data_IF_982968338240
#
_entry.id   IF_982968338240
#
_cell.length_a   1.000
_cell.length_b   1.000
_cell.length_c   1.000
_cell.angle_alpha   90.00
_cell.angle_beta   90.00
_cell.angle_gamma   90.00
#
_symmetry.space_group_name_H-M   'P 1'
#
loop_
_entity.id
_entity.type
_entity.pdbx_description
1 polymer ?
#
# COMPACT_ATOMS: atom_id res chain seq x y z
N UNK A 1 -5.23 13.98 -8.17
CA UNK A 1 -5.41 14.06 -9.27
C UNK A 1 -4.52 13.63 -10.49
N UNK A 2 -5.03 13.14 -11.23
CA UNK A 2 -4.26 12.28 -12.58
C UNK A 2 -3.71 13.60 -13.32
N UNK A 3 -2.74 14.10 -12.76
CA UNK A 3 -2.43 15.15 -13.69
C UNK A 3 -1.17 14.69 -14.71
N UNK A 4 -0.66 13.50 -14.23
CA UNK A 4 0.42 12.77 -15.50
C UNK A 4 -0.09 11.89 -16.26
N UNK A 5 -0.89 11.98 -17.04
CA UNK A 5 -1.32 11.01 -18.26
C UNK A 5 -0.71 9.30 -18.26
N UNK A 6 0.77 9.63 -17.85
CA UNK A 6 1.61 8.65 -18.03
C UNK A 6 2.08 7.69 -16.55
N UNK A 7 1.59 8.23 -16.02
CA UNK A 7 1.28 7.58 -14.54
C UNK A 7 0.99 6.28 -14.67
N UNK A 8 1.65 5.56 -13.53
CA UNK A 8 1.49 4.01 -13.87
C UNK A 8 1.29 3.54 -12.65
N UNK A 9 0.11 3.10 -11.87
CA UNK A 9 0.27 2.59 -10.54
C UNK A 9 0.86 1.36 -10.61
N UNK A 10 1.59 1.52 -9.01
CA UNK A 10 2.08 0.09 -8.41
C UNK A 10 1.10 -0.98 -7.45
N UNK A 11 0.50 -1.84 -8.04
CA UNK A 11 -0.33 -2.57 -7.06
C UNK A 11 0.58 -4.18 -6.24
N UNK A 12 0.25 -3.69 -4.91
CA UNK A 12 0.29 -4.89 -4.22
C UNK A 12 -0.37 -5.67 -4.36
N UNK A 13 -0.51 -7.24 -4.11
CA UNK A 13 -1.44 -8.53 -4.08
C UNK A 13 -1.02 -9.14 -2.88
N UNK A 14 -2.24 -9.68 -2.50
CA UNK A 14 -2.20 -10.63 -1.12
C UNK A 14 -3.36 -11.06 -1.05
N UNK A 15 -4.06 -12.44 -0.15
CA UNK A 15 -5.10 -12.45 0.32
C UNK A 15 -5.05 -12.48 2.32
N UNK A 16 -6.26 -12.51 2.21
CA UNK A 16 -6.22 -12.45 4.08
C UNK A 16 -5.98 -13.99 4.81
N UNK A 17 -6.04 -14.85 3.72
CA UNK A 17 -5.36 -16.08 4.54
C UNK A 17 -4.03 -15.86 4.74
N UNK A 18 -3.25 -15.07 3.30
CA UNK A 18 -2.16 -15.69 3.41
C UNK A 18 -1.77 -14.72 4.22
N UNK A 19 -2.23 -13.56 5.24
CA UNK A 19 -1.89 -12.26 6.03
C UNK A 19 -1.95 -12.90 7.69
N UNK A 20 -3.12 -14.03 7.60
CA UNK A 20 -3.36 -14.60 9.04
C UNK A 20 -1.99 -15.87 9.05
N UNK A 21 -2.12 -16.67 7.85
CA UNK A 21 -0.91 -17.81 8.15
C UNK A 21 0.63 -17.00 8.24
N UNK A 22 0.78 -15.93 7.43
CA UNK A 22 1.84 -15.76 7.46
C UNK A 22 2.36 -14.11 8.32
N UNK A 23 1.98 -13.80 9.49
CA UNK A 23 1.81 -12.56 10.15
C UNK A 23 3.35 -11.82 9.90
N UNK A 24 4.28 -12.16 9.01
CA UNK A 24 5.04 -11.37 8.27
C UNK A 24 4.88 -10.42 7.22
N UNK A 25 4.16 -11.09 6.21
CA UNK A 25 3.27 -10.24 5.27
C UNK A 25 2.52 -9.59 5.49
N UNK A 26 1.78 -9.15 6.76
CA UNK A 26 0.85 -8.64 7.19
C UNK A 26 1.86 -7.45 7.98
N UNK A 27 2.50 -7.70 8.31
CA UNK A 27 3.65 -6.70 8.74
C UNK A 27 4.38 -6.06 7.83
N UNK A 28 4.60 -6.24 6.66
CA UNK A 28 5.69 -5.94 5.41
C UNK A 28 4.22 -5.21 5.11
N UNK A 29 3.21 -5.65 4.68
CA UNK A 29 2.51 -4.79 3.59
C UNK A 29 2.26 -3.49 4.96
N UNK A 30 2.21 -3.11 6.44
CA UNK A 30 1.58 -2.64 6.84
C UNK A 30 2.84 -1.58 7.41
N UNK A 31 4.23 -1.87 6.92
CA UNK A 31 4.98 -1.26 7.20
C UNK A 31 5.34 -0.32 5.54
N UNK A 32 5.34 -0.82 4.60
CA UNK A 32 4.79 -0.37 3.45
C UNK A 32 3.75 0.92 2.95
N UNK A 33 2.33 0.35 3.66
CA UNK A 33 1.72 1.42 3.60
C UNK A 33 1.92 2.94 4.95
N UNK A 34 2.92 2.41 5.49
CA UNK A 34 2.93 3.96 6.73
C UNK A 34 3.94 4.68 6.14
N UNK A 35 5.33 4.00 5.20
CA UNK A 35 6.08 5.06 4.31
C UNK A 35 6.44 4.78 3.28
N UNK A 36 5.59 4.23 2.63
CA UNK A 36 5.71 4.44 1.30
C UNK A 36 5.85 6.25 0.99
N UNK A 37 4.93 6.94 1.22
CA UNK A 37 5.28 8.22 0.46
C UNK A 37 6.46 8.94 1.10
N UNK A 38 7.08 8.63 2.28
CA UNK A 38 8.15 9.10 2.25
C UNK A 38 9.57 8.67 1.78
N UNK A 39 9.78 7.23 1.42
CA UNK A 39 10.71 6.49 0.45
C UNK A 39 10.27 6.39 -0.77
N UNK A 40 8.83 6.64 -1.51
CA UNK A 40 9.15 7.00 -2.97
C UNK A 40 9.17 8.08 -3.57
N UNK A 41 9.74 9.16 -2.84
CA UNK A 41 9.86 10.33 -3.91
C UNK A 41 11.54 10.05 -4.32
N UNK A 42 12.21 9.61 -3.31
CA UNK A 42 14.25 9.46 -3.49
C UNK A 42 14.21 8.47 -5.08
N UNK A 43 12.91 7.68 -4.80
CA UNK A 43 13.68 7.27 -6.31
C UNK A 43 12.69 7.20 -7.68
N UNK A 44 12.27 8.68 -7.59
CA UNK A 44 11.71 8.89 -8.32
C UNK A 44 10.10 8.89 -9.26
N UNK A 45 9.32 8.16 -7.42
CA UNK A 45 7.86 7.38 -8.07
C UNK A 45 7.16 9.06 -7.29
N UNK A 46 5.62 9.23 -8.14
CA UNK A 46 4.81 9.68 -7.13
C UNK A 46 3.87 9.18 -5.90
N UNK A 47 4.01 9.84 -4.71
CA UNK A 47 3.34 9.69 -3.46
C UNK A 47 1.91 9.59 -4.16
N UNK A 48 1.51 8.14 -3.49
CA UNK A 48 0.10 7.79 -3.64
C UNK A 48 -0.92 8.61 -2.51
N UNK A 49 -2.06 8.41 -3.98
CA UNK A 49 -2.85 9.99 -2.50
C UNK A 49 -3.34 9.69 -1.20
N UNK A 50 -3.34 10.26 -1.04
CA UNK A 50 -4.13 10.02 1.05
C UNK A 50 -5.27 9.16 0.50
N UNK A 51 -6.46 9.39 0.03
CA UNK A 51 -7.37 8.32 0.05
C UNK A 51 -7.44 6.85 -0.54
N UNK A 52 -6.13 6.75 -1.74
CA UNK A 52 -5.98 5.76 -2.13
C UNK A 52 -5.11 4.80 -0.92
N UNK A 53 -4.55 5.52 0.21
CA UNK A 53 -3.39 4.91 1.50
C UNK A 53 -4.65 4.65 2.25
N UNK A 54 -5.35 5.46 2.97
CA UNK A 54 -6.45 5.40 3.70
C UNK A 54 -7.71 4.26 3.33
N UNK A 55 -7.74 4.21 1.99
CA UNK A 55 -8.75 2.79 1.24
C UNK A 55 -7.91 0.90 1.42
N UNK A 56 -6.29 1.54 1.50
CA UNK A 56 -5.82 0.49 1.61
C UNK A 56 -5.32 0.28 2.51
N UNK A 57 -5.28 0.91 3.66
CA UNK A 57 -5.63 0.50 5.68
C UNK A 57 -6.52 -0.04 5.92
N UNK A 58 -7.43 0.10 5.06
CA UNK A 58 -9.00 -0.18 5.87
C UNK A 58 -9.14 -1.61 5.45
N UNK A 59 -8.58 -1.90 4.10
CA UNK A 59 -8.97 -3.06 3.40
C UNK A 59 -7.42 -4.08 4.08
N UNK A 60 -6.39 -3.42 4.92
CA UNK A 60 -5.25 -4.30 5.81
C UNK A 60 -6.26 -4.46 6.91
N UNK A 61 -6.90 -3.74 7.52
CA UNK A 61 -7.32 -4.10 8.81
C UNK A 61 -8.52 -4.77 9.05
N UNK A 62 -9.08 -4.53 8.00
CA UNK A 62 -10.42 -5.83 7.30
C UNK A 62 -9.82 -7.30 7.23
N UNK A 63 -8.46 -7.04 6.97
CA UNK A 63 -8.12 -8.98 6.18
C UNK A 63 -7.66 -9.66 7.68
N UNK A 64 -7.21 -8.24 8.43
CA UNK A 64 -6.44 -9.25 9.83
C UNK A 64 -8.02 -8.77 11.19
N UNK A 65 -8.74 -8.64 10.66
CA UNK A 65 -9.77 -8.45 11.25
C UNK A 65 -10.69 -10.62 11.40
#
# INVERSE_FOLDING_TARGET
NNSYPLARPLFMYTTAEIMQDKPQVAAFLNFVLTYVNEEVVDVGYFPASEDALNLAKLAWLNANN
#
